data_IF_480917865936
#
_entry.id   IF_480917865936
#
_cell.length_a   1.000
_cell.length_b   1.000
_cell.length_c   1.000
_cell.angle_alpha   90.00
_cell.angle_beta   90.00
_cell.angle_gamma   90.00
#
_symmetry.space_group_name_H-M   'P 1'
#
loop_
_entity.id
_entity.type
_entity.pdbx_description
1 polymer ?
#
# COMPACT_ATOMS: atom_id res chain seq x y z
N UNK A 1 -13.25 16.08 18.19
CA UNK A 1 -12.23 14.87 19.17
C UNK A 1 -11.94 13.61 18.10
N UNK A 2 -13.33 12.92 17.47
CA UNK A 2 -12.82 11.82 16.41
C UNK A 2 -12.78 12.11 15.55
N UNK A 3 -12.52 13.61 14.80
CA UNK A 3 -12.21 13.78 13.25
C UNK A 3 -10.57 13.91 13.63
N UNK A 4 -10.32 14.87 14.26
CA UNK A 4 -8.56 14.98 14.73
C UNK A 4 -7.87 12.92 15.01
N UNK A 5 -8.91 12.02 16.19
CA UNK A 5 -7.68 10.75 15.77
C UNK A 5 -7.97 10.31 14.56
N UNK A 6 -9.00 10.35 13.43
CA UNK A 6 -8.59 9.98 12.07
C UNK A 6 -7.93 10.23 11.50
N UNK A 7 -7.48 12.01 11.28
CA UNK A 7 -6.34 12.35 10.78
C UNK A 7 -4.95 11.40 11.66
N UNK A 8 -4.96 11.77 12.40
CA UNK A 8 -3.12 11.28 13.26
C UNK A 8 -3.69 9.81 12.64
N UNK A 9 -4.26 8.74 12.84
CA UNK A 9 -4.42 7.47 12.43
C UNK A 9 -3.89 7.38 11.22
N UNK A 10 -4.68 8.30 9.72
CA UNK A 10 -3.90 8.22 8.88
C UNK A 10 -3.06 8.31 8.03
N UNK A 11 -2.35 9.34 8.91
CA UNK A 11 -0.67 10.38 9.49
C UNK A 11 -0.17 9.00 9.74
N UNK A 12 -0.34 8.28 10.65
CA UNK A 12 0.68 7.10 11.43
C UNK A 12 0.46 5.70 10.33
N UNK A 13 -0.74 5.44 9.87
CA UNK A 13 -0.96 4.46 8.80
C UNK A 13 0.26 4.75 7.16
N UNK A 14 -0.07 6.22 6.69
CA UNK A 14 0.91 6.74 5.36
C UNK A 14 2.21 6.17 5.97
N UNK A 15 2.85 6.81 7.11
CA UNK A 15 4.30 6.36 7.75
C UNK A 15 4.81 4.99 7.63
N UNK A 16 3.64 4.22 8.22
CA UNK A 16 3.95 2.95 8.43
C UNK A 16 4.03 1.96 7.03
N UNK A 17 2.90 2.30 6.07
CA UNK A 17 3.01 2.09 5.10
C UNK A 17 4.49 2.68 3.86
N UNK A 18 5.00 3.47 4.11
CA UNK A 18 6.32 3.92 3.33
C UNK A 18 7.52 3.28 4.05
N UNK A 19 7.22 3.21 5.72
CA UNK A 19 8.42 2.70 5.97
C UNK A 19 8.45 1.46 6.07
N UNK A 20 7.58 0.48 5.66
CA UNK A 20 7.47 -1.11 5.05
C UNK A 20 7.52 -1.26 3.40
N UNK A 21 7.52 -0.11 3.20
CA UNK A 21 7.63 -0.54 1.36
C UNK A 21 9.31 0.41 0.93
N UNK A 22 9.55 0.96 1.72
CA UNK A 22 11.27 1.26 1.83
C UNK A 22 11.86 -0.20 2.38
N UNK A 23 11.27 -0.79 3.64
CA UNK A 23 12.17 -1.71 4.19
C UNK A 23 11.76 -3.16 3.22
N UNK A 24 10.88 -3.19 2.47
CA UNK A 24 11.05 -4.35 1.62
C UNK A 24 11.88 -3.82 0.24
N UNK A 25 11.35 -2.79 -0.21
CA UNK A 25 12.71 -2.49 -1.27
C UNK A 25 14.37 -2.49 -1.07
N UNK A 26 14.72 -2.40 0.60
CA UNK A 26 15.63 -2.63 1.21
C UNK A 26 16.39 -4.37 0.46
N UNK A 27 14.85 -5.07 1.03
CA UNK A 27 15.07 -6.54 1.46
C UNK A 27 15.32 -6.87 -0.11
N UNK A 28 14.37 -6.25 -1.10
CA UNK A 28 14.65 -6.68 -2.29
C UNK A 28 16.69 -6.66 -3.27
N UNK A 29 16.82 -5.78 -2.53
CA UNK A 29 18.59 -5.22 -3.10
C UNK A 29 19.00 -6.06 -2.58
N UNK A 30 19.14 -6.74 -1.29
CA UNK A 30 19.80 -7.69 -1.00
C UNK A 30 19.64 -9.25 -1.11
N UNK A 31 17.99 -9.68 -1.50
CA UNK A 31 17.97 -10.86 -1.92
C UNK A 31 17.16 -11.21 -3.60
N UNK A 32 17.43 -9.84 -4.43
CA UNK A 32 17.25 -10.04 -5.74
C UNK A 32 15.71 -10.75 -5.95
N UNK A 33 14.96 -10.81 -4.79
CA UNK A 33 13.58 -11.88 -5.41
C UNK A 33 12.32 -10.77 -5.40
N UNK A 34 11.60 -11.12 -6.79
CA UNK A 34 10.96 -10.24 -7.22
C UNK A 34 9.92 -9.99 -6.38
N UNK A 35 9.25 -10.77 -5.46
CA UNK A 35 8.02 -10.82 -4.44
C UNK A 35 8.39 -9.67 -3.67
N UNK A 36 9.89 -9.42 -2.83
CA UNK A 36 10.01 -8.07 -2.00
C UNK A 36 9.42 -6.75 -2.76
N UNK A 37 9.38 -6.90 -4.30
CA UNK A 37 9.56 -5.83 -4.87
C UNK A 37 8.05 -5.59 -5.05
N UNK A 38 7.24 -6.69 -5.38
CA UNK A 38 5.90 -6.67 -5.84
C UNK A 38 5.12 -6.19 -4.36
N UNK A 39 5.98 -6.18 -3.39
CA UNK A 39 4.64 -5.79 -1.69
C UNK A 39 5.40 -4.73 -1.65
N UNK A 40 6.78 -3.66 -1.65
CA UNK A 40 7.06 -2.34 -1.51
C UNK A 40 6.12 -1.69 -2.43
N UNK A 41 5.39 -2.09 -3.67
CA UNK A 41 4.92 -1.75 -4.64
C UNK A 41 3.41 -1.67 -4.11
N UNK A 42 2.88 -2.50 -3.25
CA UNK A 42 1.39 -2.58 -2.46
C UNK A 42 1.65 -1.44 -1.27
N UNK A 43 2.34 -1.56 -0.64
CA UNK A 43 2.68 -0.54 0.57
C UNK A 43 3.08 1.05 -0.29
N UNK A 44 3.24 1.21 -1.34
CA UNK A 44 3.85 2.37 -1.84
C UNK A 44 2.27 3.34 -2.29
N UNK A 45 1.51 2.24 -2.58
CA UNK A 45 0.06 2.66 -3.37
C UNK A 45 -1.11 2.61 -1.60
N UNK A 46 -0.38 1.99 -0.91
CA UNK A 46 -1.34 1.90 0.15
C UNK A 46 -0.99 3.31 1.29
N UNK A 47 0.01 3.93 1.00
CA UNK A 47 0.47 4.84 1.34
C UNK A 47 0.04 6.46 0.46
N UNK A 48 -0.40 5.78 -1.18
CA UNK A 48 -0.91 7.16 -1.52
C UNK A 48 -2.60 7.20 -0.94
N UNK A 49 -3.24 5.30 -1.13
CA UNK A 49 -4.41 5.63 -0.17
C UNK A 49 -4.76 6.10 0.65
N UNK A 50 -4.02 6.30 1.68
CA UNK A 50 -3.87 6.71 2.83
C UNK A 50 -3.99 8.29 2.78
N UNK A 51 -3.08 8.73 2.09
CA UNK A 51 -3.26 10.26 1.90
C UNK A 51 -4.26 10.59 1.18
N UNK A 52 -4.72 10.15 -0.21
CA UNK A 52 -5.99 10.27 -1.20
C UNK A 52 -7.32 10.67 -0.34
N UNK A 53 -7.25 9.68 1.08
CA UNK A 53 -8.17 9.22 2.41
C UNK A 53 -8.51 10.64 2.85
N UNK A 54 -7.45 10.77 3.46
CA UNK A 54 -7.16 12.10 4.36
C UNK A 54 -7.37 13.41 3.41
N UNK A 55 -7.47 13.53 2.15
CA UNK A 55 -7.75 15.25 1.02
C UNK A 55 -8.65 14.80 1.08
N UNK A 56 -9.34 13.54 0.35
CA UNK A 56 -10.75 13.76 -0.39
C UNK A 56 -12.25 13.68 -0.05
N UNK A 57 -12.92 14.91 0.24
CA UNK A 57 -14.05 15.00 1.00
C UNK A 57 -15.25 13.75 0.89
N UNK A 58 -16.15 13.58 1.87
CA UNK A 58 -16.69 12.32 1.70
C UNK A 58 -17.94 12.22 -0.04
N UNK A 59 -17.84 13.68 -0.42
CA UNK A 59 -19.03 13.84 -1.24
C UNK A 59 -18.62 13.80 -2.85
N UNK A 60 -17.54 13.02 -3.47
CA UNK A 60 -16.88 13.17 -4.71
C UNK A 60 -16.58 11.56 -5.13
N UNK A 61 -17.01 11.67 -6.77
CA UNK A 61 -16.33 10.30 -7.10
C UNK A 61 -14.96 9.93 -6.86
N UNK A 62 -14.37 10.95 -6.69
CA UNK A 62 -13.18 10.66 -6.13
C UNK A 62 -12.52 9.57 -4.97
N UNK A 63 -13.63 9.24 -4.51
CA UNK A 63 -13.40 8.36 -3.42
C UNK A 63 -13.47 6.63 -4.23
N UNK A 64 -14.67 6.25 -5.33
CA UNK A 64 -14.43 5.58 -5.99
C UNK A 64 -13.00 4.82 -6.62
N UNK A 65 -11.94 6.10 -7.17
CA UNK A 65 -10.69 6.04 -7.82
C UNK A 65 -9.60 5.80 -6.48
N UNK A 66 -10.05 6.23 -5.24
CA UNK A 66 -9.33 5.95 -3.93
C UNK A 66 -9.49 4.65 -3.43
N UNK A 67 -10.69 3.76 -3.68
CA UNK A 67 -11.00 2.50 -3.82
C UNK A 67 -10.48 1.47 -5.04
N UNK A 68 -10.51 1.89 -6.02
CA UNK A 68 -9.91 1.68 -6.86
C UNK A 68 -7.85 1.20 -6.65
N UNK A 69 -7.15 2.31 -6.50
CA UNK A 69 -5.60 2.39 -5.51
C UNK A 69 -5.67 1.14 -4.48
N UNK A 70 -6.93 0.99 -3.92
CA UNK A 70 -6.65 0.36 -2.88
C UNK A 70 -6.83 -1.23 -3.27
N UNK A 71 -7.36 -1.49 -4.27
CA UNK A 71 -7.54 -2.58 -5.06
C UNK A 71 -6.51 -3.11 -5.95
N UNK A 72 -5.95 -2.02 -6.42
CA UNK A 72 -4.68 -2.88 -7.00
C UNK A 72 -3.76 -2.97 -6.79
N UNK A 73 -3.44 -2.77 -5.07
CA UNK A 73 -2.62 -3.02 -3.99
C UNK A 73 -3.06 -4.22 -3.32
N UNK A 74 -3.86 -4.82 -3.23
CA UNK A 74 -4.31 -5.79 -2.96
C UNK A 74 -4.39 -6.86 -3.97
N UNK A 75 -4.62 -6.47 -5.55
CA UNK A 75 -3.72 -7.59 -6.73
C UNK A 75 -2.86 -7.94 -6.75
N UNK A 76 -1.46 -6.75 -6.66
CA UNK A 76 -0.27 -6.81 -6.82
C UNK A 76 0.43 -7.79 -5.51
N UNK A 77 -0.56 -7.60 -4.24
CA UNK A 77 -0.21 -8.95 -3.31
C UNK A 77 -0.18 -10.26 -3.38
N UNK A 78 -1.73 -10.04 -4.13
CA UNK A 78 -2.21 -11.40 -4.81
C UNK A 78 -0.68 -12.54 -5.72
N UNK A 79 -1.24 -11.48 -6.52
CA UNK A 79 0.06 -11.50 -7.76
C UNK A 79 1.13 -11.62 -7.00
N UNK A 80 1.83 -11.22 -6.43
CA UNK A 80 3.55 -11.69 -5.53
C UNK A 80 3.01 -12.99 -4.86
N UNK A 81 2.20 -13.48 -4.18
CA UNK A 81 1.67 -14.86 -3.20
C UNK A 81 1.65 -16.04 -4.35
N UNK A 82 0.91 -15.41 -5.61
CA UNK A 82 0.56 -16.44 -6.66
C UNK A 82 2.35 -16.83 -7.30
N UNK A 83 2.97 -16.01 -7.78
CA UNK A 83 4.29 -15.76 -8.37
C UNK A 83 5.47 -16.83 -7.69
N UNK A 84 5.32 -15.99 -6.32
CA UNK A 84 6.12 -16.98 -5.50
C UNK A 84 5.66 -18.45 -5.20
N UNK A 85 4.67 -18.51 -5.15
CA UNK A 85 3.88 -19.85 -4.87
C UNK A 85 4.07 -21.08 -5.95
N UNK A 86 4.22 -20.27 -7.19
CA UNK A 86 4.75 -21.27 -8.73
C UNK A 86 5.82 -21.50 -8.79
N UNK A 87 6.79 -20.06 -8.08
CA UNK A 87 8.56 -20.87 -8.11
C UNK A 87 9.00 -21.57 -7.25
N UNK A 88 8.14 -21.77 -6.16
CA UNK A 88 8.55 -22.76 -5.11
C UNK A 88 7.90 -24.20 -5.56
N UNK A 89 7.56 -24.20 -6.44
CA UNK A 89 6.76 -25.51 -6.90
C UNK A 89 7.85 -26.26 -8.21
#
# INVERSE_FOLDING_TARGET
MIEHLRDLLYGALTMASIVASLAFLRFWRESRDRFFVMFSAAFALLAVNWVAVAFVPADYEARALVYLVRLSAFLIIIGAIVDKNRASQ
#
